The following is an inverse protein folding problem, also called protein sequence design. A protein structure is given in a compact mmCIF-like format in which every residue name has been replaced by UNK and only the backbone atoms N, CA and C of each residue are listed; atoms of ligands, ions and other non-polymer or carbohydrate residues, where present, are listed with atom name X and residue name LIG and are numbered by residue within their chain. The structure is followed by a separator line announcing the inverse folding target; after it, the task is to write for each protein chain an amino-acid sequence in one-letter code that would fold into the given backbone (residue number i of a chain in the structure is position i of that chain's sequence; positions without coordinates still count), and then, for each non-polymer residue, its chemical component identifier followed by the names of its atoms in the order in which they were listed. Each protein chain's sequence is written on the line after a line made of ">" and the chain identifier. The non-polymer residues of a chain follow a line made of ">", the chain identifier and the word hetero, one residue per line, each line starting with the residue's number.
data_IF_426797646644
#
_entry.id   IF_426797646644
#
_cell.length_a   1.000
_cell.length_b   1.000
_cell.length_c   1.000
_cell.angle_alpha   90.00
_cell.angle_beta   90.00
_cell.angle_gamma   90.00
#
_symmetry.space_group_name_H-M   'P 1'
#
loop_
_entity.id
_entity.type
_entity.pdbx_description
1 polymer ?
#
# COMPACT_ATOMS: atom_id res chain seq x y z
N UNK A 1 28.42 36.99 -20.49
CA UNK A 1 27.35 35.98 -20.78
C UNK A 1 28.08 34.56 -20.85
N UNK A 2 29.24 34.02 -20.78
CA UNK A 2 29.73 32.90 -20.21
C UNK A 2 29.68 32.37 -18.64
N UNK A 3 29.56 33.37 -17.92
CA UNK A 3 29.35 33.05 -16.33
C UNK A 3 28.03 32.77 -16.25
N UNK A 4 27.00 33.36 -17.22
CA UNK A 4 25.71 32.63 -16.47
C UNK A 4 25.25 31.62 -17.23
N UNK A 5 25.43 31.08 -18.07
CA UNK A 5 25.60 30.32 -18.94
C UNK A 5 26.03 28.81 -17.80
N UNK A 6 26.80 29.14 -17.24
CA UNK A 6 27.33 27.96 -16.70
C UNK A 6 26.83 27.65 -14.88
N UNK A 7 26.73 28.93 -14.68
CA UNK A 7 25.78 28.89 -13.22
C UNK A 7 24.49 28.45 -13.36
N UNK A 8 23.55 28.59 -14.84
CA UNK A 8 22.31 28.16 -15.17
C UNK A 8 22.39 26.31 -14.96
N UNK A 9 23.23 26.00 -15.46
CA UNK A 9 23.76 24.50 -16.49
C UNK A 9 24.22 23.54 -14.93
N UNK A 10 24.89 24.15 -13.34
CA UNK A 10 25.06 23.40 -12.69
C UNK A 10 23.63 23.67 -11.92
N UNK A 11 23.01 24.60 -12.07
CA UNK A 11 21.74 24.98 -11.24
C UNK A 11 20.50 23.75 -11.68
N UNK A 12 20.64 23.23 -12.73
CA UNK A 12 19.84 22.29 -13.50
C UNK A 12 20.63 20.59 -13.02
N UNK A 13 21.86 20.86 -13.34
CA UNK A 13 22.65 19.82 -12.81
C UNK A 13 22.02 19.08 -11.36
N UNK A 14 21.98 20.17 -10.33
CA UNK A 14 21.77 19.82 -9.34
C UNK A 14 20.42 19.49 -8.81
N UNK A 15 19.36 20.20 -9.50
CA UNK A 15 17.89 19.37 -9.24
C UNK A 15 17.85 18.53 -10.04
N UNK A 16 18.41 17.36 -10.89
CA UNK A 16 19.08 16.45 -11.57
C UNK A 16 19.05 15.31 -10.31
N UNK A 17 20.00 15.77 -9.82
CA UNK A 17 20.56 14.83 -8.81
C UNK A 17 19.56 14.68 -7.55
N UNK A 18 19.02 15.65 -6.83
CA UNK A 18 17.54 15.23 -6.00
C UNK A 18 16.68 14.32 -6.04
N UNK A 19 16.32 14.27 -7.44
CA UNK A 19 14.78 14.07 -8.05
C UNK A 19 14.58 11.86 -7.59
N UNK A 20 16.44 11.74 -7.66
CA UNK A 20 16.63 10.06 -8.08
C UNK A 20 16.36 9.35 -6.79
N UNK A 21 15.08 9.39 -5.88
CA UNK A 21 15.64 8.69 -4.86
C UNK A 21 15.58 6.77 -5.19
N UNK A 22 16.26 5.92 -4.67
CA UNK A 22 16.07 4.65 -4.97
C UNK A 22 14.96 4.06 -4.37
N UNK A 23 14.36 2.64 -4.94
CA UNK A 23 13.21 2.24 -4.15
C UNK A 23 14.01 1.92 -2.70
N UNK A 24 14.72 1.57 -2.16
CA UNK A 24 14.83 1.05 -1.06
C UNK A 24 14.40 2.48 -0.30
N UNK A 25 14.92 3.95 -0.87
CA UNK A 25 14.66 5.06 0.18
C UNK A 25 13.17 5.78 0.44
N UNK A 26 12.49 5.08 -1.16
CA UNK A 26 11.40 5.45 -0.72
C UNK A 26 10.27 4.58 -0.44
N UNK A 27 10.87 3.35 0.04
CA UNK A 27 9.96 1.64 0.80
C UNK A 27 10.11 2.78 2.64
N UNK A 28 11.25 3.15 2.58
CA UNK A 28 11.75 3.65 4.06
C UNK A 28 10.51 4.85 4.19
N UNK A 29 10.68 5.68 3.63
CA UNK A 29 9.96 6.90 3.40
C UNK A 29 8.10 6.18 3.75
N UNK A 30 8.31 5.69 2.76
CA UNK A 30 6.64 5.04 3.01
C UNK A 30 6.33 4.79 4.33
N UNK A 31 6.79 3.48 4.49
CA UNK A 31 7.00 2.95 5.88
C UNK A 31 6.72 3.90 7.26
N UNK A 32 7.44 4.97 7.06
CA UNK A 32 7.62 5.95 7.89
C UNK A 32 6.12 6.97 7.81
N UNK A 33 5.87 7.24 6.82
CA UNK A 33 4.65 7.93 6.53
C UNK A 33 3.65 7.28 7.33
N UNK A 34 3.57 6.09 6.76
CA UNK A 34 2.43 5.27 7.09
C UNK A 34 2.44 5.05 8.65
N UNK A 35 3.41 4.92 9.57
CA UNK A 35 3.49 4.67 11.01
C UNK A 35 3.05 5.83 11.33
N UNK A 36 3.15 6.97 10.70
CA UNK A 36 3.12 8.06 11.54
C UNK A 36 1.53 8.98 11.03
N UNK A 37 0.87 8.31 9.95
CA UNK A 37 -0.37 9.25 9.58
C UNK A 37 -1.39 8.64 9.22
N UNK A 38 -1.61 6.98 8.82
CA UNK A 38 -2.09 5.99 8.58
C UNK A 38 -3.00 5.58 9.82
N UNK A 39 -4.44 5.65 9.48
CA UNK A 39 -5.76 4.95 9.93
C UNK A 39 -6.34 4.21 9.48
N UNK A 40 -6.61 3.15 9.37
CA UNK A 40 -7.21 2.26 8.67
C UNK A 40 -9.02 2.22 10.32
N UNK A 41 -10.22 2.88 9.17
CA UNK A 41 -11.42 2.54 9.79
C UNK A 41 -11.96 1.16 9.41
N UNK A 42 -12.70 0.41 10.34
CA UNK A 42 -13.50 -0.41 10.29
C UNK A 42 -14.12 -0.75 11.45
N UNK A 43 -14.91 -1.63 11.69
CA UNK A 43 -15.12 -2.41 12.97
C UNK A 43 -14.10 -3.24 13.64
N UNK A 44 -13.93 -3.01 14.97
CA UNK A 44 -13.13 -3.82 15.34
C UNK A 44 -11.69 -3.00 15.42
N UNK A 45 -11.30 -2.81 14.01
CA UNK A 45 -9.56 -2.23 13.84
C UNK A 45 -9.56 -1.57 14.97
N UNK A 46 -8.04 -2.01 16.19
CA UNK A 46 -7.32 -1.20 17.48
C UNK A 46 -6.62 -0.86 16.89
N UNK A 47 -5.58 -0.58 15.73
CA UNK A 47 -4.19 -0.38 15.36
C UNK A 47 -3.74 -0.63 13.96
N UNK A 48 -2.68 -0.04 13.24
CA UNK A 48 -1.89 -0.64 11.71
C UNK A 48 -1.00 -0.06 11.98
N UNK A 49 0.33 -1.00 11.57
CA UNK A 49 1.73 -0.82 11.51
C UNK A 49 2.48 -1.40 10.27
N UNK A 50 3.13 -0.63 9.65
CA UNK A 50 3.94 -1.06 8.61
C UNK A 50 5.87 -1.25 8.90
N UNK A 51 6.11 -2.09 8.35
CA UNK A 51 7.30 -2.65 8.12
C UNK A 51 7.91 -3.31 7.23
N UNK A 52 9.32 -2.27 6.73
CA UNK A 52 10.12 -2.23 5.50
C UNK A 52 11.13 -3.90 5.63
N UNK A 53 10.79 -4.54 4.68
CA UNK A 53 11.79 -5.69 4.18
C UNK A 53 12.41 -5.09 3.00
N UNK A 54 13.56 -4.45 3.34
CA UNK A 54 14.57 -3.96 1.75
C UNK A 54 15.18 -4.49 1.13
N UNK A 55 15.73 -5.71 1.05
CA UNK A 55 16.47 -6.98 0.75
C UNK A 55 15.49 -7.81 -0.40
N UNK A 56 14.39 -7.82 0.19
CA UNK A 56 13.13 -8.82 -0.60
C UNK A 56 12.24 -7.83 -1.22
N UNK A 57 12.48 -6.07 -1.47
CA UNK A 57 11.47 -5.25 -1.60
C UNK A 57 9.79 -5.23 -1.50
N UNK A 58 10.26 -5.78 -0.27
CA UNK A 58 8.81 -6.14 0.42
C UNK A 58 8.12 -4.65 1.58
N UNK A 59 6.80 -4.24 1.57
CA UNK A 59 6.57 -3.76 2.42
C UNK A 59 5.27 -4.44 3.40
N UNK A 60 5.23 -4.94 4.87
CA UNK A 60 4.52 -5.61 5.59
C UNK A 60 3.27 -4.71 5.98
N UNK A 61 2.40 -4.94 6.05
CA UNK A 61 1.15 -4.18 6.59
C UNK A 61 0.60 -5.06 7.49
N UNK A 62 0.59 -4.75 8.60
CA UNK A 62 -0.58 -5.56 10.05
C UNK A 62 -1.41 -4.81 10.23
N UNK A 63 -2.79 -5.02 10.37
CA UNK A 63 -3.64 -4.68 10.67
C UNK A 63 -4.15 -5.28 12.12
N UNK A 64 -4.11 -4.98 12.95
CA UNK A 64 -5.06 -5.35 14.35
C UNK A 64 -6.11 -5.28 14.73
N UNK A 65 -6.84 -6.10 15.02
CA UNK A 65 -8.06 -6.03 15.63
C UNK A 65 -8.97 -6.49 17.18
N UNK A 66 -9.75 -6.26 17.65
CA UNK A 66 -9.86 -7.47 18.66
C UNK A 66 -11.18 -8.14 18.87
N UNK A 67 -11.20 -8.78 17.45
CA UNK A 67 -11.55 -9.85 16.85
C UNK A 67 -11.47 -11.10 17.13
N UNK A 68 -12.74 -12.17 17.68
CA UNK A 68 -11.66 -13.33 17.76
C UNK A 68 -11.67 -14.44 16.24
N UNK A 69 -10.74 -14.93 16.79
CA UNK A 69 -10.39 -15.90 16.06
C UNK A 69 -11.62 -16.66 15.92
N UNK A 70 -12.21 -17.37 14.67
CA UNK A 70 -13.26 -18.16 14.54
C UNK A 70 -13.65 -18.54 13.37
N UNK A 71 -14.08 -19.62 12.28
CA UNK A 71 -14.58 -19.79 11.50
C UNK A 71 -15.42 -18.76 10.66
N UNK A 72 -16.50 -18.23 11.26
CA UNK A 72 -16.74 -17.67 10.52
C UNK A 72 -16.13 -15.99 10.18
N UNK A 73 -15.90 -15.27 11.62
CA UNK A 73 -14.83 -13.85 11.55
C UNK A 73 -13.57 -14.03 10.27
N UNK A 74 -12.93 -15.76 10.13
CA UNK A 74 -12.04 -15.82 8.51
C UNK A 74 -12.82 -15.88 7.40
N UNK A 75 -13.73 -16.52 6.83
CA UNK A 75 -14.44 -16.16 5.88
C UNK A 75 -15.07 -15.17 5.59
N UNK A 76 -15.95 -14.41 7.01
CA UNK A 76 -16.39 -12.48 6.48
C UNK A 76 -14.98 -11.74 6.22
N UNK A 77 -14.06 -11.59 6.77
CA UNK A 77 -13.00 -11.07 6.48
C UNK A 77 -12.10 -11.37 5.39
N UNK A 78 -12.03 -13.02 5.14
CA UNK A 78 -11.48 -13.20 3.45
C UNK A 78 -12.28 -12.98 2.41
N UNK A 79 -13.35 -12.40 2.84
CA UNK A 79 -14.53 -12.06 1.05
C UNK A 79 -14.59 -10.25 1.52
N UNK A 80 -13.89 -9.96 2.40
CA UNK A 80 -14.26 -8.40 2.35
C UNK A 80 -12.97 -8.19 2.09
N UNK A 81 -11.70 -8.66 2.71
CA UNK A 81 -10.50 -8.00 1.92
C UNK A 81 -10.10 -7.21 1.05
N UNK A 82 -10.32 -8.20 -0.31
CA UNK A 82 -10.19 -7.50 -1.40
C UNK A 82 -10.73 -5.87 -1.40
N UNK A 83 -11.86 -5.53 -1.07
CA UNK A 83 -12.98 -4.32 -0.72
C UNK A 83 -11.68 -3.32 0.30
N UNK A 84 -11.31 -3.91 1.48
CA UNK A 84 -10.10 -2.81 2.29
C UNK A 84 -9.02 -2.52 1.63
N UNK A 85 -8.36 -3.74 0.55
CA UNK A 85 -7.28 -3.94 0.18
C UNK A 85 -7.49 -1.88 -1.10
N UNK A 86 -8.48 -2.56 -1.95
CA UNK A 86 -8.91 -1.60 -2.64
C UNK A 86 -9.08 0.13 -2.09
N UNK A 87 -9.63 -0.25 -0.68
CA UNK A 87 -10.01 1.11 -0.31
C UNK A 87 -7.92 1.75 0.23
N UNK A 88 -6.94 1.01 0.75
CA UNK A 88 -5.86 1.29 1.37
C UNK A 88 -5.36 1.73 -0.10
N UNK A 89 -5.37 1.13 -1.36
CA UNK A 89 -4.74 1.87 -2.54
C UNK A 89 -5.26 3.13 -2.61
N UNK A 90 -6.67 3.38 -2.97
CA UNK A 90 -7.50 4.83 -2.81
C UNK A 90 -6.71 5.59 -1.89
N UNK A 91 -6.69 5.43 -0.90
CA UNK A 91 -5.76 6.35 0.29
C UNK A 91 -4.38 6.17 0.21
N UNK A 92 -4.01 6.11 -0.87
CA UNK A 92 -2.35 5.73 -0.64
C UNK A 92 -1.98 4.97 0.00
N UNK A 93 -2.04 4.30 1.49
CA UNK A 93 -1.59 3.22 2.11
C UNK A 93 -0.97 2.27 1.44
N UNK A 94 -1.19 1.75 0.32
CA UNK A 94 -1.38 0.57 -0.57
C UNK A 94 -0.17 2.09 -1.73
N UNK A 95 0.98 1.84 -1.59
CA UNK A 95 1.35 2.86 -3.04
C UNK A 95 1.67 2.31 -4.46
N UNK A 96 0.65 2.86 -5.56
CA UNK A 96 0.64 1.91 -6.51
C UNK A 96 2.28 2.50 -7.33
N UNK A 97 2.78 3.62 -6.78
CA UNK A 97 4.27 3.80 -7.26
C UNK A 97 4.79 2.62 -7.52
N UNK A 98 5.17 2.25 -5.77
CA UNK A 98 6.20 1.52 -4.96
C UNK A 98 5.70 0.03 -6.15
N UNK A 99 4.60 -0.24 -5.95
CA UNK A 99 4.05 -1.63 -6.68
C UNK A 99 4.26 -1.64 -8.45
N UNK A 100 5.00 -0.57 -8.78
CA UNK A 100 4.82 -0.79 -10.54
C UNK A 100 6.64 -0.72 -10.58
N UNK A 101 7.13 -0.17 -9.69
CA UNK A 101 9.06 -0.62 -9.09
C UNK A 101 8.84 -1.64 -8.57
N UNK A 102 7.98 -2.80 -8.74
CA UNK A 102 8.39 -4.10 -7.99
C UNK A 102 8.35 -4.05 -6.79
N UNK A 103 8.17 -3.72 -5.93
CA UNK A 103 7.66 -3.63 -4.31
C UNK A 103 6.25 -4.73 -4.38
N UNK A 104 6.20 -5.69 -2.97
CA UNK A 104 4.84 -6.09 -2.90
C UNK A 104 4.44 -5.43 -1.47
N UNK A 105 3.02 -5.18 -1.39
CA UNK A 105 2.66 -4.80 0.18
C UNK A 105 1.64 -6.55 0.02
N UNK A 106 2.29 -6.81 1.35
CA UNK A 106 2.36 -8.47 2.21
C UNK A 106 1.26 -7.55 3.56
N UNK A 107 -0.22 -7.97 3.32
CA UNK A 107 -1.20 -6.89 4.02
C UNK A 107 -1.68 -8.19 5.35
N UNK A 108 -1.66 -8.31 6.68
CA UNK A 108 -2.05 -8.82 7.41
C UNK A 108 -3.17 -8.32 8.14
N UNK A 109 -4.54 -8.75 8.15
CA UNK A 109 -5.66 -9.01 9.19
C UNK A 109 -5.98 -9.71 9.96
N UNK A 110 -5.71 -9.00 11.10
CA UNK A 110 -5.08 -9.99 12.79
C UNK A 110 -6.49 -9.78 13.70
N UNK A 111 -6.72 -11.04 14.20
CA UNK A 111 -7.41 -11.49 15.31
C UNK A 111 -6.58 -11.16 16.67
N UNK A 112 -7.78 -10.72 18.10
CA UNK A 112 -7.00 -10.21 19.07
C UNK A 112 -5.71 -11.03 19.49
N UNK A 113 -5.69 -12.07 19.10
CA UNK A 113 -4.53 -12.88 19.79
C UNK A 113 -3.31 -13.01 18.50
N UNK A 114 -3.34 -11.95 17.65
CA UNK A 114 -2.56 -12.17 16.44
C UNK A 114 -2.74 -13.05 15.29
N UNK A 115 -3.35 -13.85 15.32
CA UNK A 115 -3.91 -14.97 14.88
C UNK A 115 -4.44 -14.47 13.22
N UNK A 116 -4.20 -14.86 11.85
CA UNK A 116 -4.40 -14.61 10.98
C UNK A 116 -5.91 -14.42 10.62
N UNK A 117 -6.66 -13.71 10.45
CA UNK A 117 -7.85 -13.74 9.63
C UNK A 117 -8.12 -13.67 8.15
N UNK A 118 -7.51 -12.67 7.89
CA UNK A 118 -7.32 -12.47 6.12
C UNK A 118 -5.32 -12.23 5.51
N UNK A 119 -4.94 -12.33 4.97
CA UNK A 119 -3.57 -11.73 4.04
C UNK A 119 -3.79 -12.48 2.69
N UNK A 120 -3.15 -11.02 1.80
CA UNK A 120 -2.89 -11.08 0.85
C UNK A 120 -1.86 -10.07 0.58
N UNK A 121 -1.12 -10.91 -0.64
CA UNK A 121 0.21 -9.48 -1.29
C UNK A 121 -0.47 -8.94 -2.26
N UNK A 122 0.00 -7.52 -2.78
CA UNK A 122 -0.60 -7.09 -3.38
C UNK A 122 0.74 -6.75 -4.20
N UNK A 123 1.13 -7.32 -5.49
CA UNK A 123 2.02 -6.83 -6.38
C UNK A 123 1.55 -6.26 -7.43
N UNK A 124 2.35 -6.37 -8.72
CA UNK A 124 1.36 -5.55 -10.16
C UNK A 124 0.82 -6.64 -10.50
N UNK A 125 0.34 -8.04 -10.34
CA UNK A 125 -0.69 -8.38 -10.99
C UNK A 125 -1.98 -8.35 -10.16
N UNK A 126 -1.86 -8.53 -8.30
CA UNK A 126 -3.04 -8.69 -7.62
C UNK A 126 -3.30 -7.08 -7.94
N UNK A 127 -2.93 -5.63 -7.93
CA UNK A 127 -3.23 -4.61 -8.63
C UNK A 127 -4.04 -4.27 -9.58
N UNK A 128 -3.47 -4.80 -10.16
CA UNK A 128 -4.61 -4.68 -12.04
C UNK A 128 -6.34 -5.62 -11.19
N UNK A 129 -5.72 -6.86 -10.60
CA UNK A 129 -7.14 -7.34 -10.37
C UNK A 129 -7.87 -6.43 -9.50
N UNK A 130 -7.69 -6.25 -8.55
CA UNK A 130 -8.44 -5.23 -7.45
C UNK A 130 -8.76 -4.05 -8.37
N UNK A 131 -7.93 -3.23 -9.06
CA UNK A 131 -8.57 -2.20 -9.83
C UNK A 131 -9.28 -2.21 -11.08
N UNK A 132 -9.29 -3.44 -11.57
CA UNK A 132 -10.35 -4.21 -12.75
C UNK A 132 -11.59 -4.62 -11.91
N UNK A 133 -11.47 -5.45 -10.84
CA UNK A 133 -12.59 -5.72 -10.17
C UNK A 133 -13.59 -4.40 -9.93
N UNK A 134 -13.37 -3.25 -9.82
CA UNK A 134 -13.87 -2.05 -9.33
C UNK A 134 -15.25 -1.58 -10.40
N UNK A 135 -14.11 -1.79 -11.53
CA UNK A 135 -14.78 -1.72 -12.95
C UNK A 135 -16.01 -2.28 -13.61
N UNK A 136 -16.20 -3.82 -13.12
CA UNK A 136 -17.07 -4.29 -13.68
C UNK A 136 -18.78 -4.37 -12.76
N UNK A 137 -18.45 -3.58 -11.73
CA UNK A 137 -19.61 -3.58 -11.07
C UNK A 137 -20.52 -2.11 -11.62
N UNK A 138 -19.64 -0.86 -11.94
CA UNK A 138 -20.29 -0.36 -12.90
C UNK A 138 -21.23 -0.63 -14.06
N UNK A 139 -20.83 -1.64 -14.90
CA UNK A 139 -21.15 -2.22 -15.99
C UNK A 139 -22.65 -2.62 -16.31
N UNK A 140 -22.83 -3.56 -14.71
CA UNK A 140 -24.30 -4.26 -14.56
C UNK A 140 -25.02 -3.25 -14.36
N UNK A 141 -25.01 -2.25 -13.36
CA UNK A 141 -25.73 -1.38 -13.25
C UNK A 141 -26.62 -0.43 -14.22
N UNK A 142 -25.95 0.15 -16.08
CA UNK A 142 -26.82 0.42 -17.05
C UNK A 142 -27.49 -0.26 -17.50
N UNK A 143 -27.59 -1.88 -17.48
CA UNK A 143 -28.30 -3.14 -18.22
C UNK A 143 -29.87 -3.20 -17.54
N UNK A 144 -29.81 -2.15 -16.76
CA UNK A 144 -31.23 -2.50 -16.20
C UNK A 144 -31.88 -0.87 -16.20
#
# INVERSE_FOLDING_TARGET
>A
MKKITQIAFTLVLGLMLVSCKNTKQKIQEHVATYNNSSSIKGTGITGTTAKAFLNDNKIEIRIETNLEENDTNRLTYKNSFPDLLKEMIKNDQISKELVDEGVKFDVYFLAYNNAILAQQIVDKEELAVLENAGDSKGEVASKL
#
